data_IF_990525819857
#
_entry.id   IF_990525819857
#
_cell.length_a   1.000
_cell.length_b   1.000
_cell.length_c   1.000
_cell.angle_alpha   90.00
_cell.angle_beta   90.00
_cell.angle_gamma   90.00
#
_symmetry.space_group_name_H-M   'P 1'
#
loop_
_entity.id
_entity.type
_entity.pdbx_description
1 polymer ?
#
# COMPACT_ATOMS: atom_id res chain seq x y z
N UNK A 1 18.00 8.27 19.11
CA UNK A 1 16.86 7.70 18.04
C UNK A 1 17.25 6.48 16.78
N UNK A 2 16.65 5.26 16.42
CA UNK A 2 17.34 4.23 15.95
C UNK A 2 17.43 4.46 14.35
N UNK A 3 18.72 4.49 14.31
CA UNK A 3 18.99 4.70 12.34
C UNK A 3 19.92 3.01 11.68
N UNK A 4 19.58 3.20 10.60
CA UNK A 4 20.44 1.58 9.89
C UNK A 4 21.63 2.02 8.90
N UNK A 5 22.59 1.34 9.07
CA UNK A 5 23.70 2.15 7.72
C UNK A 5 24.36 0.74 7.51
N UNK A 6 24.30 0.55 5.61
CA UNK A 6 23.90 1.56 5.46
C UNK A 6 22.32 2.10 5.52
N UNK A 7 21.93 2.98 4.80
CA UNK A 7 20.63 3.64 4.53
C UNK A 7 19.72 2.22 3.98
N UNK A 8 18.61 1.52 4.37
CA UNK A 8 17.62 1.03 3.68
C UNK A 8 17.68 0.81 2.06
N UNK A 9 17.60 0.00 1.66
CA UNK A 9 17.58 -0.73 0.01
C UNK A 9 18.77 -1.37 -0.48
N UNK A 10 18.82 -1.17 -1.68
CA UNK A 10 19.53 -2.07 -2.26
C UNK A 10 21.31 -2.78 -1.53
N UNK A 11 21.52 -3.38 -1.23
CA UNK A 11 22.75 -3.78 -1.00
C UNK A 11 22.86 -5.01 -1.69
N UNK A 12 24.76 -5.21 -1.71
CA UNK A 12 25.22 -6.54 -2.24
C UNK A 12 25.07 -7.38 -1.14
N UNK A 13 25.11 -8.98 -2.09
CA UNK A 13 24.99 -9.96 -0.86
C UNK A 13 25.77 -10.27 0.33
N UNK A 14 26.19 -10.30 0.98
CA UNK A 14 27.32 -10.72 2.16
C UNK A 14 27.99 -9.26 2.70
N UNK A 15 27.18 -7.81 1.78
CA UNK A 15 27.25 -7.12 3.28
C UNK A 15 26.95 -6.61 4.50
N UNK A 16 27.08 -5.79 4.92
CA UNK A 16 27.01 -5.73 6.69
C UNK A 16 25.87 -4.55 7.08
N UNK A 17 25.18 -4.68 7.76
CA UNK A 17 24.49 -3.23 7.81
C UNK A 17 24.84 -3.29 9.73
N UNK A 18 24.62 -2.14 9.83
CA UNK A 18 24.79 -1.45 11.18
C UNK A 18 23.57 -0.21 11.78
N UNK A 19 23.61 -1.25 13.35
CA UNK A 19 21.71 -0.36 13.87
C UNK A 19 22.63 0.28 14.89
N UNK A 20 22.22 1.63 14.58
CA UNK A 20 22.73 2.80 15.88
C UNK A 20 21.47 3.44 16.61
N UNK A 21 21.85 3.82 17.60
CA UNK A 21 20.76 5.23 18.25
C UNK A 21 22.31 6.40 18.19
N UNK A 22 20.96 7.49 18.09
CA UNK A 22 21.93 9.03 17.67
C UNK A 22 21.43 9.52 19.27
N UNK A 23 20.65 8.82 20.35
CA UNK A 23 20.93 9.56 22.07
C UNK A 23 21.97 9.28 22.33
N UNK A 24 22.27 10.72 23.63
CA UNK A 24 22.75 10.20 24.74
C UNK A 24 23.03 9.15 25.59
N UNK A 25 22.28 8.80 25.78
CA UNK A 25 21.30 7.69 26.49
C UNK A 25 22.30 6.11 26.33
N UNK A 26 22.26 5.44 27.53
CA UNK A 26 22.85 4.13 27.55
C UNK A 26 21.89 2.80 27.13
N UNK A 27 21.74 2.74 26.36
CA UNK A 27 20.57 1.77 25.48
C UNK A 27 21.17 0.58 25.09
N UNK A 28 20.06 -0.81 25.41
CA UNK A 28 20.31 -1.66 24.62
C UNK A 28 19.62 -1.58 23.26
N UNK A 29 20.07 -2.20 22.23
CA UNK A 29 19.24 -2.02 20.97
C UNK A 29 18.93 -3.30 20.78
N UNK A 30 17.67 -3.70 20.90
CA UNK A 30 16.71 -5.39 20.27
C UNK A 30 16.26 -5.12 18.95
N UNK A 31 16.10 -6.12 18.23
CA UNK A 31 15.67 -6.04 17.00
C UNK A 31 15.01 -7.39 16.57
N UNK A 32 14.32 -7.49 15.80
CA UNK A 32 13.45 -8.66 15.19
C UNK A 32 13.58 -8.73 13.07
N UNK A 33 13.45 -9.69 12.95
CA UNK A 33 13.63 -10.13 11.14
C UNK A 33 11.87 -10.76 10.72
N UNK A 34 11.13 -11.19 11.44
CA UNK A 34 10.31 -11.48 11.35
C UNK A 34 9.23 -10.62 10.79
N UNK A 35 9.08 -9.38 10.99
CA UNK A 35 8.47 -8.49 11.05
C UNK A 35 7.40 -8.37 12.61
N UNK A 36 7.84 -8.93 13.42
CA UNK A 36 7.29 -8.77 15.07
C UNK A 36 8.00 -7.47 15.48
N UNK A 37 7.35 -6.71 16.53
CA UNK A 37 7.65 -5.63 17.50
C UNK A 37 8.74 -6.28 18.21
N UNK A 38 9.83 -5.48 18.39
CA UNK A 38 11.29 -6.00 19.08
C UNK A 38 10.66 -5.69 20.54
N UNK A 39 10.77 -6.79 21.51
CA UNK A 39 10.27 -6.93 23.25
C UNK A 39 11.94 -7.03 23.75
N UNK A 40 11.53 -7.28 25.06
CA UNK A 40 13.10 -7.46 25.77
C UNK A 40 13.34 -8.63 25.86
N UNK A 41 12.88 -9.89 25.04
CA UNK A 41 13.00 -11.19 24.96
C UNK A 41 14.17 -11.38 23.32
N UNK A 42 14.06 -10.30 22.72
CA UNK A 42 14.58 -10.10 21.08
C UNK A 42 15.64 -9.96 21.22
N UNK A 43 16.08 -10.24 19.73
CA UNK A 43 18.07 -10.29 19.72
C UNK A 43 18.10 -8.88 20.04
N UNK A 44 19.41 -8.62 20.80
CA UNK A 44 20.64 -8.17 21.12
C UNK A 44 21.27 -7.57 20.00
N UNK A 45 21.37 -6.56 19.66
CA UNK A 45 22.32 -6.09 18.73
C UNK A 45 23.67 -5.84 19.26
N UNK A 46 24.77 -6.21 18.66
CA UNK A 46 26.53 -6.27 19.22
C UNK A 46 27.72 -5.59 18.23
N UNK A 47 27.49 -6.46 17.12
CA UNK A 47 28.21 -6.31 16.19
C UNK A 47 27.13 -6.02 14.58
N UNK A 48 28.13 -5.49 13.62
CA UNK A 48 27.34 -5.61 12.12
C UNK A 48 26.35 -6.75 11.96
N UNK A 49 25.60 -6.79 11.31
CA UNK A 49 24.40 -8.43 10.80
C UNK A 49 25.46 -7.76 9.18
N UNK A 50 25.41 -9.32 9.01
CA UNK A 50 25.61 -9.76 7.23
C UNK A 50 24.16 -9.63 6.63
N UNK A 51 24.11 -9.26 5.57
CA UNK A 51 22.52 -9.69 4.77
C UNK A 51 23.17 -10.34 3.51
N UNK A 52 22.64 -11.39 3.63
CA UNK A 52 22.70 -12.73 2.47
C UNK A 52 21.44 -12.65 1.62
N UNK A 53 20.25 -12.49 1.85
CA UNK A 53 18.84 -12.51 1.41
C UNK A 53 18.26 -11.18 1.65
N UNK A 54 17.19 -10.99 0.80
CA UNK A 54 16.28 -9.56 0.99
C UNK A 54 16.18 -10.20 2.43
N UNK A 55 15.62 -8.70 3.49
CA UNK A 55 15.34 -9.04 4.68
C UNK A 55 15.26 -7.45 5.29
N UNK A 56 14.05 -8.30 6.39
CA UNK A 56 13.14 -6.96 6.85
C UNK A 56 14.22 -7.35 8.20
N UNK A 57 14.56 -5.86 8.69
CA UNK A 57 14.91 -5.96 10.43
C UNK A 57 14.15 -4.50 10.95
N UNK A 58 13.31 -4.80 12.07
CA UNK A 58 12.62 -3.74 13.08
C UNK A 58 13.57 -3.69 14.33
N UNK A 59 13.74 -2.47 14.63
CA UNK A 59 14.37 -2.15 15.77
C UNK A 59 14.08 -1.04 16.73
N UNK A 60 14.53 -1.14 18.20
CA UNK A 60 14.05 -0.47 19.16
C UNK A 60 15.54 0.04 20.00
N UNK A 61 15.14 0.55 21.01
CA UNK A 61 16.47 1.02 22.31
C UNK A 61 15.43 0.86 22.86
N UNK A 62 15.82 -0.15 24.52
CA UNK A 62 15.84 -0.41 25.41
C UNK A 62 16.57 -0.11 26.85
N UNK A 63 16.09 0.26 27.78
CA UNK A 63 16.41 0.21 29.05
C UNK A 63 15.85 -0.79 29.89
N UNK A 64 16.98 -1.90 30.03
CA UNK A 64 16.77 -3.21 30.53
C UNK A 64 15.57 -3.69 29.69
N UNK A 65 14.61 -4.53 30.41
CA UNK A 65 13.36 -4.80 29.17
C UNK A 65 12.61 -3.76 28.89
N UNK A 66 12.62 -2.81 29.13
CA UNK A 66 11.61 -1.27 28.85
C UNK A 66 12.23 -1.13 27.38
N UNK A 67 11.03 -0.80 26.37
CA UNK A 67 11.37 -0.32 25.07
C UNK A 67 11.22 1.30 25.25
N UNK A 68 12.21 1.47 25.15
CA UNK A 68 12.86 3.35 25.10
C UNK A 68 12.67 3.86 23.80
N UNK A 69 12.41 3.92 22.72
CA UNK A 69 12.20 3.96 21.46
C UNK A 69 11.27 3.52 20.67
N UNK A 70 10.45 4.39 19.58
CA UNK A 70 9.49 4.11 18.47
C UNK A 70 10.21 3.17 17.57
N UNK A 71 9.67 1.78 17.05
CA UNK A 71 10.34 0.64 16.26
C UNK A 71 10.53 1.31 15.35
N UNK A 72 11.92 0.79 14.40
CA UNK A 72 12.26 1.80 13.12
C UNK A 72 12.54 0.54 12.26
N UNK A 73 11.60 0.51 11.31
CA UNK A 73 11.57 -0.90 10.23
C UNK A 73 13.01 -0.50 9.23
N UNK A 74 13.56 -1.11 8.44
CA UNK A 74 14.44 -1.21 7.78
C UNK A 74 14.74 -2.34 6.71
N UNK A 75 14.08 -2.29 5.37
CA UNK A 75 14.25 -3.14 4.41
C UNK A 75 15.71 -2.83 3.70
N UNK A 76 16.29 -4.29 3.45
CA UNK A 76 17.72 -4.31 2.50
C UNK A 76 16.91 -5.29 1.44
N UNK A 77 17.14 -4.97 0.32
CA UNK A 77 17.14 -5.75 -0.75
C UNK A 77 18.33 -6.06 -1.59
N UNK A 78 18.77 -7.65 -1.48
CA UNK A 78 19.55 -8.44 -1.99
C UNK A 78 19.46 -8.87 -3.52
N UNK A 79 20.70 -8.69 -4.00
CA UNK A 79 20.98 -9.63 -5.81
C UNK A 79 20.66 -8.28 -6.90
N UNK A 80 19.60 -9.14 -8.03
CA UNK A 80 20.01 -7.89 -8.80
C UNK A 80 18.47 -6.64 -8.58
N UNK A 81 19.25 -5.91 -9.28
CA UNK A 81 18.21 -4.25 -9.12
C UNK A 81 17.26 -4.77 -9.73
N UNK A 82 15.59 -4.69 -9.04
CA UNK A 82 14.54 -5.05 -9.65
C UNK A 82 13.91 -4.38 -10.87
N UNK A 83 13.55 -5.19 -11.51
CA UNK A 83 12.99 -4.79 -13.08
C UNK A 83 11.54 -3.47 -12.55
N UNK A 84 11.31 -3.61 -11.80
CA UNK A 84 10.00 -2.66 -11.21
C UNK A 84 9.96 -2.28 -9.67
N UNK A 85 10.12 -1.01 -9.72
CA UNK A 85 9.65 -0.28 -8.21
C UNK A 85 9.39 -1.71 -7.03
N UNK A 86 9.79 -1.34 -5.74
CA UNK A 86 9.76 -2.08 -3.98
C UNK A 86 8.62 -1.72 -3.70
N UNK A 87 7.69 -1.59 -3.60
CA UNK A 87 6.47 -1.86 -2.04
C UNK A 87 6.89 -2.55 -0.99
N UNK A 88 7.92 -2.52 -0.26
CA UNK A 88 7.75 -3.19 1.11
C UNK A 88 6.60 -2.80 2.41
N UNK A 89 6.06 -3.60 2.89
CA UNK A 89 5.60 -3.36 3.98
C UNK A 89 5.73 -4.12 5.23
N UNK A 90 5.92 -3.55 5.63
CA UNK A 90 6.52 -4.23 7.69
C UNK A 90 5.53 -4.28 8.41
N UNK A 91 4.75 -4.87 9.14
CA UNK A 91 3.76 -5.52 10.13
C UNK A 91 3.77 -6.85 10.80
N UNK A 92 2.94 -6.85 11.36
CA UNK A 92 2.70 -7.63 12.54
C UNK A 92 2.88 -8.94 11.84
N UNK A 93 3.15 -10.19 12.29
CA UNK A 93 2.97 -11.09 11.39
C UNK A 93 0.99 -11.78 11.34
N UNK A 94 0.80 -11.93 12.79
CA UNK A 94 -0.24 -12.08 13.53
C UNK A 94 -1.19 -10.77 12.55
N UNK A 95 -1.20 -9.71 12.65
CA UNK A 95 -1.79 -9.09 11.70
C UNK A 95 -2.09 -9.16 10.25
N UNK A 96 -0.98 -9.33 9.99
CA UNK A 96 -1.16 -9.69 8.53
C UNK A 96 -1.78 -10.68 7.94
N UNK A 97 -1.51 -11.84 8.72
CA UNK A 97 -2.70 -13.20 9.14
C UNK A 97 -4.35 -12.49 8.95
N UNK A 98 -4.66 -11.99 10.16
CA UNK A 98 -5.84 -11.50 10.45
C UNK A 98 -6.41 -10.94 9.16
N UNK A 99 -5.78 -9.62 8.32
CA UNK A 99 -6.40 -9.01 7.33
C UNK A 99 -5.90 -9.93 6.17
N UNK A 100 -5.31 -11.14 6.03
CA UNK A 100 -5.44 -11.62 4.52
C UNK A 100 -6.81 -12.72 4.76
N UNK A 101 -6.60 -13.58 6.15
CA UNK A 101 -7.73 -14.30 6.09
C UNK A 101 -9.49 -14.07 6.33
N UNK A 102 -9.22 -13.08 7.28
CA UNK A 102 -10.81 -12.47 7.20
C UNK A 102 -11.66 -11.83 6.07
N UNK A 103 -12.15 -13.10 5.16
CA UNK A 103 -12.50 -12.29 4.36
C UNK A 103 -14.07 -11.54 4.27
N UNK A 104 -14.27 -11.43 5.12
CA UNK A 104 -15.73 -10.67 5.79
C UNK A 104 -15.82 -9.66 6.26
N UNK A 105 -14.42 -9.20 6.91
CA UNK A 105 -14.12 -7.99 7.29
C UNK A 105 -14.10 -6.89 6.63
N UNK A 106 -14.59 -5.54 6.93
CA UNK A 106 -14.84 -4.33 6.44
C UNK A 106 -14.53 -3.66 7.66
N UNK A 107 -14.83 -2.20 6.75
CA UNK A 107 -14.69 -1.28 7.46
C UNK A 107 -13.28 -0.40 8.18
N UNK A 108 -13.44 0.07 8.39
CA UNK A 108 -12.11 0.90 9.23
C UNK A 108 -11.52 -0.20 10.56
N UNK A 109 -12.49 -0.94 11.14
CA UNK A 109 -11.96 -1.72 12.27
C UNK A 109 -11.20 -2.92 11.79
N UNK A 110 -11.17 -3.12 10.36
CA UNK A 110 -10.66 -4.06 10.09
C UNK A 110 -9.04 -3.62 9.55
N UNK A 111 -8.48 -2.18 9.45
CA UNK A 111 -7.43 -1.63 9.12
C UNK A 111 -6.10 -2.15 10.63
N UNK A 112 -4.94 -3.08 10.46
CA UNK A 112 -4.32 -3.25 10.48
C UNK A 112 -2.99 -2.39 10.76
N UNK A 113 -2.03 -1.76 11.53
CA UNK A 113 -0.99 -0.91 11.59
C UNK A 113 0.07 -1.59 10.48
N UNK A 114 0.41 -0.70 9.70
CA UNK A 114 1.74 -1.30 8.79
C UNK A 114 2.87 -0.34 8.16
N UNK A 115 3.99 -0.56 8.20
CA UNK A 115 4.89 0.64 7.75
C UNK A 115 5.27 0.46 6.16
N UNK A 116 5.51 1.87 5.24
CA UNK A 116 5.44 1.21 3.91
C UNK A 116 6.98 1.45 3.45
N UNK A 117 7.71 1.31 3.31
CA UNK A 117 9.00 1.64 2.26
C UNK A 117 8.82 1.42 1.30
N UNK A 118 8.21 2.27 0.36
CA UNK A 118 8.96 2.80 -1.12
C UNK A 118 10.43 2.49 -1.89
N UNK A 119 11.09 1.50 -3.12
CA UNK A 119 12.02 1.80 -3.35
C UNK A 119 11.81 1.96 -4.76
N UNK A 120 12.97 2.87 -5.84
CA UNK A 120 12.81 2.94 -6.87
C UNK A 120 13.95 1.58 -7.85
N UNK A 121 13.36 1.53 -9.17
CA UNK A 121 14.35 0.41 -9.55
C UNK A 121 16.01 0.49 -9.51
N UNK A 122 16.37 1.81 -8.88
CA UNK A 122 17.91 1.54 -8.61
C UNK A 122 17.86 0.76 -6.82
N UNK A 123 16.96 0.68 -5.98
CA UNK A 123 16.87 0.02 -4.76
C UNK A 123 16.95 1.36 -3.98
N UNK A 124 17.25 2.56 -4.52
CA UNK A 124 16.93 3.48 -3.34
C UNK A 124 15.77 3.84 -2.89
N UNK A 125 15.77 4.12 -1.44
CA UNK A 125 13.94 3.86 -0.53
C UNK A 125 13.96 6.04 -1.01
N UNK A 126 12.86 6.01 -1.72
CA UNK A 126 12.56 7.37 -1.79
C UNK A 126 11.33 7.71 -1.25
N UNK A 127 10.58 6.64 -0.22
CA UNK A 127 9.78 7.38 0.41
C UNK A 127 9.08 6.47 1.88
N UNK A 128 8.69 6.76 3.08
CA UNK A 128 8.93 5.74 4.15
C UNK A 128 7.72 6.49 5.14
N UNK A 129 7.17 5.54 5.55
CA UNK A 129 5.54 5.85 6.50
C UNK A 129 4.94 4.77 6.84
N UNK A 130 4.33 5.53 8.56
CA UNK A 130 3.29 4.47 8.59
C UNK A 130 1.47 4.44 8.24
N UNK A 131 0.99 3.41 8.21
CA UNK A 131 -0.31 3.10 7.08
C UNK A 131 -0.98 2.36 7.53
N UNK A 132 -2.20 2.46 7.05
CA UNK A 132 -3.16 1.11 7.79
C UNK A 132 -3.58 0.54 6.59
N UNK A 133 -3.18 -0.56 7.08
CA UNK A 133 -3.43 -2.06 5.59
C UNK A 133 -4.59 -2.72 5.94
N UNK A 134 -5.02 -2.87 5.08
CA UNK A 134 -6.52 -3.90 4.45
C UNK A 134 -6.87 -4.60 3.34
N UNK A 135 -7.76 -5.03 3.94
CA UNK A 135 -8.34 -6.42 2.49
C UNK A 135 -8.84 -5.80 1.80
N UNK A 136 -8.83 -6.30 0.09
CA UNK A 136 -9.90 -5.38 -0.63
C UNK A 136 -10.21 -6.30 -1.50
N UNK A 137 -11.50 -5.70 -2.42
CA UNK A 137 -11.89 -6.67 -3.39
C UNK A 137 -13.26 -7.01 -2.66
N UNK A 138 -13.94 -8.15 -3.90
CA UNK A 138 -15.27 -9.10 -3.49
C UNK A 138 -14.63 -10.25 -3.33
N UNK A 139 -15.15 -11.20 -4.64
CA UNK A 139 -14.86 -12.29 -4.95
C UNK A 139 -13.52 -13.07 -4.43
N UNK A 140 -12.18 -11.91 -4.86
CA UNK A 140 -10.61 -12.32 -4.32
C UNK A 140 -10.27 -12.01 -2.89
N UNK A 141 -11.41 -11.91 -2.36
CA UNK A 141 -10.73 -12.11 -0.92
C UNK A 141 -10.84 -13.70 -0.46
N UNK A 142 -11.62 -14.09 -0.69
CA UNK A 142 -12.08 -15.83 -0.48
C UNK A 142 -10.68 -16.22 -0.58
N UNK A 143 -10.52 -17.48 0.20
CA UNK A 143 -9.54 -18.24 -0.45
C UNK A 143 -8.07 -18.08 1.14
N UNK A 144 -7.22 -19.38 1.26
CA UNK A 144 -6.19 -19.38 2.19
C UNK A 144 -5.09 -18.17 1.93
N UNK A 145 -3.81 -18.65 2.35
CA UNK A 145 -3.11 -17.73 2.04
C UNK A 145 -2.28 -18.33 1.01
N UNK A 146 -1.99 -19.34 0.20
CA UNK A 146 -1.51 -19.56 -0.97
C UNK A 146 -2.52 -18.40 -2.36
N UNK A 147 -3.85 -17.76 -1.95
CA UNK A 147 -4.29 -17.28 -2.41
C UNK A 147 -3.59 -15.48 -2.59
N UNK A 148 -3.17 -15.19 -3.99
CA UNK A 148 -2.83 -13.53 -4.09
C UNK A 148 -4.18 -12.57 -4.17
N UNK A 149 -4.46 -12.10 -2.75
CA UNK A 149 -4.83 -11.22 -2.86
C UNK A 149 -4.85 -9.04 -2.84
N UNK A 150 -5.97 -8.75 -3.06
CA UNK A 150 -5.81 -7.12 -3.03
C UNK A 150 -5.81 -6.63 -1.88
N UNK A 151 -5.15 -5.65 -1.46
CA UNK A 151 -5.17 -4.92 -0.61
C UNK A 151 -5.33 -3.01 -0.77
N UNK A 152 -5.56 -2.69 0.24
CA UNK A 152 -5.72 -1.03 0.66
C UNK A 152 -4.61 -0.63 1.65
N UNK A 153 -3.77 0.24 1.34
CA UNK A 153 -3.18 1.47 2.35
C UNK A 153 -4.09 2.75 2.46
N UNK A 154 -3.80 2.88 3.50
CA UNK A 154 -4.72 4.51 3.95
C UNK A 154 -3.89 5.08 4.86
N UNK A 155 -3.66 6.17 4.48
CA UNK A 155 -2.35 7.45 4.87
C UNK A 155 -3.39 7.89 6.01
N UNK A 156 -2.49 7.98 7.17
CA UNK A 156 -3.90 8.70 7.99
C UNK A 156 -3.02 8.94 9.25
N UNK A 157 -3.07 9.96 9.56
CA UNK A 157 -2.03 10.70 11.15
C UNK A 157 -2.61 9.69 12.60
N UNK A 158 -2.86 8.28 12.21
CA UNK A 158 -2.58 7.92 13.75
C UNK A 158 -1.57 6.45 13.20
N UNK A 159 -1.59 6.29 11.64
CA UNK A 159 -0.18 5.58 11.67
C UNK A 159 1.21 6.36 11.34
N UNK A 160 1.24 7.52 10.88
CA UNK A 160 2.06 7.97 10.23
C UNK A 160 1.85 9.23 9.33
N UNK A 161 2.32 9.56 8.32
CA UNK A 161 1.54 10.84 7.66
C UNK A 161 0.08 10.58 7.11
N UNK A 162 -0.39 11.95 6.80
CA UNK A 162 -1.38 11.67 6.74
C UNK A 162 -1.81 11.45 4.89
N UNK A 163 -0.78 11.76 4.39
CA UNK A 163 -0.29 11.50 2.95
C UNK A 163 0.85 11.11 2.43
N UNK A 164 0.76 10.30 1.93
CA UNK A 164 2.01 9.96 1.28
C UNK A 164 2.79 10.86 0.24
N UNK A 165 3.70 11.68 0.37
CA UNK A 165 4.43 13.14 -0.23
C UNK A 165 5.22 12.10 -1.29
N UNK A 166 5.21 11.28 -2.71
CA UNK A 166 5.83 10.62 -3.67
C UNK A 166 4.95 10.05 -4.74
N UNK A 167 5.23 10.48 -6.09
CA UNK A 167 4.15 10.00 -7.10
C UNK A 167 4.69 8.73 -7.31
N UNK A 168 4.02 8.30 -6.33
CA UNK A 168 3.64 6.77 -6.53
C UNK A 168 3.06 6.09 -7.94
N UNK A 169 2.19 6.70 -8.47
CA UNK A 169 1.57 6.82 -9.92
C UNK A 169 1.92 7.99 -11.12
N UNK A 170 3.01 7.97 -11.22
CA UNK A 170 3.55 9.01 -11.86
C UNK A 170 2.43 9.54 -12.94
N UNK A 171 1.64 8.64 -13.41
CA UNK A 171 0.95 8.72 -14.71
C UNK A 171 -0.61 9.50 -13.81
N UNK A 172 -0.62 9.42 -12.60
CA UNK A 172 -1.90 10.20 -12.13
C UNK A 172 -1.81 11.89 -12.47
N UNK A 173 -0.61 12.18 -12.32
CA UNK A 173 -0.75 14.18 -11.94
C UNK A 173 -0.63 14.45 -10.87
N UNK A 174 -0.89 14.03 -9.92
CA UNK A 174 -0.89 13.87 -8.60
C UNK A 174 0.15 13.19 -7.66
N UNK A 175 0.22 14.21 -6.84
CA UNK A 175 1.75 13.58 -5.98
C UNK A 175 1.49 12.93 -4.79
N UNK A 176 0.15 13.48 -4.10
CA UNK A 176 -0.16 13.26 -2.61
C UNK A 176 -1.52 12.14 -2.74
N UNK A 177 -1.20 10.72 -2.50
CA UNK A 177 -2.29 10.39 -2.03
C UNK A 177 -2.28 9.93 -0.65
N UNK A 178 -3.94 9.66 -0.26
CA UNK A 178 -4.28 9.44 1.02
C UNK A 178 -4.77 8.31 1.47
N UNK A 179 -4.99 7.66 0.11
CA UNK A 179 -4.78 6.01 0.03
C UNK A 179 -4.85 5.12 -1.38
N UNK A 180 -4.40 4.21 -1.13
CA UNK A 180 -3.99 2.94 -2.61
C UNK A 180 -4.46 2.13 -2.36
N UNK A 181 -5.16 1.78 -3.82
CA UNK A 181 -5.41 0.05 -3.95
C UNK A 181 -4.51 -1.05 -4.21
N UNK A 182 -3.72 -1.99 -4.05
CA UNK A 182 -2.99 -2.84 -4.34
C UNK A 182 -3.39 -4.12 -5.02
N UNK A 183 -3.85 -4.00 -6.15
CA UNK A 183 -4.44 -4.99 -6.91
C UNK A 183 -3.74 -6.29 -7.70
N UNK A 184 -3.83 -7.50 -7.43
CA UNK A 184 -3.61 -8.85 -7.38
C UNK A 184 -3.82 -9.13 -8.90
N UNK A 185 -4.43 -8.70 -9.40
CA UNK A 185 -5.60 -9.18 -10.75
C UNK A 185 -5.87 -9.99 -10.82
N UNK A 186 -6.71 -10.46 -9.80
CA UNK A 186 -6.83 -11.73 -9.68
C UNK A 186 -7.45 -12.54 -10.13
N UNK A 187 -8.71 -11.65 -11.18
CA UNK A 187 -9.29 -11.88 -12.37
C UNK A 187 -8.73 -12.38 -13.77
N UNK A 188 -7.86 -11.71 -13.59
CA UNK A 188 -6.73 -11.46 -14.98
C UNK A 188 -5.53 -12.45 -14.90
N UNK A 189 -4.87 -12.88 -13.53
CA UNK A 189 -3.98 -13.60 -13.14
C UNK A 189 -4.76 -14.85 -12.88
N UNK A 190 -5.62 -15.53 -13.23
CA UNK A 190 -6.18 -16.78 -12.36
C UNK A 190 -6.39 -17.81 -13.54
N UNK A 191 -6.89 -17.35 -14.95
CA UNK A 191 -6.84 -18.49 -16.13
C UNK A 191 -6.61 -18.36 -17.29
N UNK A 192 -7.04 -17.27 -17.82
CA UNK A 192 -7.50 -16.90 -19.60
C UNK A 192 -7.10 -15.58 -19.44
N UNK A 193 -6.96 -14.52 -18.48
CA UNK A 193 -6.77 -13.30 -18.46
C UNK A 193 -5.09 -13.20 -19.11
N UNK A 194 -5.20 -11.76 -19.40
CA UNK A 194 -3.77 -11.34 -19.51
C UNK A 194 -3.64 -10.16 -18.80
N UNK A 195 -2.46 -10.30 -17.23
CA UNK A 195 -2.55 -9.61 -16.35
C UNK A 195 -2.35 -8.48 -16.24
N UNK A 196 -2.67 -7.78 -17.46
CA UNK A 196 -2.86 -6.07 -17.69
C UNK A 196 -3.95 -5.48 -18.03
N UNK A 197 -4.69 -6.33 -18.42
CA UNK A 197 -6.38 -5.92 -18.99
C UNK A 197 -6.85 -4.65 -18.53
N UNK A 198 -6.91 -5.22 -17.24
CA UNK A 198 -7.62 -4.22 -16.21
C UNK A 198 -6.85 -2.62 -16.45
N UNK A 199 -5.60 -2.81 -16.51
CA UNK A 199 -4.85 -1.18 -16.71
C UNK A 199 -5.01 -0.88 -18.05
N UNK A 200 -4.98 -1.36 -19.01
CA UNK A 200 -4.83 -1.61 -20.55
C UNK A 200 -6.64 -0.68 -20.53
N UNK A 201 -7.61 -1.18 -19.45
CA UNK A 201 -8.89 -0.22 -20.34
C UNK A 201 -8.97 0.63 -19.72
N UNK A 202 -8.18 1.07 -18.28
CA UNK A 202 -7.95 2.13 -17.37
C UNK A 202 -7.26 3.32 -18.47
N UNK A 203 -6.76 2.96 -19.33
CA UNK A 203 -5.18 3.60 -19.90
C UNK A 203 -6.12 4.28 -20.98
N UNK A 204 -6.55 3.53 -22.01
CA UNK A 204 -7.86 3.37 -22.77
C UNK A 204 -8.59 4.78 -23.04
N UNK A 205 -9.43 4.54 -21.82
CA UNK A 205 -10.28 5.17 -20.89
C UNK A 205 -10.19 6.43 -20.67
N UNK A 206 -9.10 6.58 -20.33
CA UNK A 206 -8.45 8.19 -20.03
C UNK A 206 -7.57 8.39 -21.36
N UNK A 207 -7.20 7.73 -21.94
CA UNK A 207 -7.01 8.03 -23.45
C UNK A 207 -8.10 8.64 -24.32
N UNK A 208 -8.92 8.42 -24.42
CA UNK A 208 -10.51 9.02 -24.75
C UNK A 208 -11.20 10.55 -23.85
N UNK A 209 -10.50 10.35 -23.03
CA UNK A 209 -10.60 12.02 -22.51
C UNK A 209 -11.32 11.86 -21.09
N UNK A 210 -12.08 10.56 -20.96
CA UNK A 210 -12.48 10.18 -19.48
C UNK A 210 -11.81 10.17 -18.33
N UNK A 211 -12.16 10.73 -17.32
CA UNK A 211 -11.47 10.25 -16.15
C UNK A 211 -11.38 9.00 -15.42
N UNK A 212 -10.32 8.46 -15.25
CA UNK A 212 -9.95 7.28 -14.94
C UNK A 212 -8.97 6.93 -13.89
N UNK A 213 -9.12 6.14 -13.39
CA UNK A 213 -7.93 6.04 -12.25
C UNK A 213 -6.08 5.37 -12.81
N UNK A 214 -5.16 6.05 -12.58
CA UNK A 214 -4.05 5.37 -13.03
C UNK A 214 -3.64 4.93 -12.41
N UNK A 215 -2.24 3.92 -12.58
CA UNK A 215 -1.93 2.62 -11.73
C UNK A 215 -0.25 2.52 -12.16
N UNK A 216 0.50 1.68 -11.30
CA UNK A 216 1.50 1.65 -11.50
C UNK A 216 1.96 0.52 -11.28
N UNK A 217 3.39 -0.62 -11.68
CA UNK A 217 3.91 -1.91 -11.51
C UNK A 217 4.11 -1.83 -10.32
N UNK A 218 4.26 -2.43 -9.22
CA UNK A 218 5.66 -2.93 -7.99
C UNK A 218 5.43 -4.24 -7.82
N UNK A 219 6.77 -4.40 -7.57
CA UNK A 219 6.86 -5.59 -6.43
C UNK A 219 6.27 -5.59 -5.15
N UNK A 220 5.42 -6.46 -4.62
CA UNK A 220 5.49 -6.24 -3.01
C UNK A 220 5.83 -7.44 -2.39
N UNK A 221 6.32 -6.72 -0.78
CA UNK A 221 6.91 -7.30 0.11
C UNK A 221 5.74 -7.38 1.01
N UNK A 222 5.84 -8.34 1.49
CA UNK A 222 5.02 -8.23 3.03
C UNK A 222 6.22 -9.05 3.88
N UNK A 223 6.84 -7.90 5.12
CA UNK A 223 8.07 -8.75 6.00
C UNK A 223 8.94 -9.43 4.99
N UNK A 224 9.48 -8.93 3.90
CA UNK A 224 10.65 -9.24 3.18
C UNK A 224 10.30 -10.57 2.75
N UNK A 225 8.80 -10.83 2.60
CA UNK A 225 8.27 -12.06 1.62
C UNK A 225 7.81 -11.55 0.68
N UNK A 226 8.39 -11.48 -0.40
CA UNK A 226 7.42 -11.81 -1.85
C UNK A 226 6.08 -11.97 -2.25
N UNK A 227 5.22 -11.10 -2.46
CA UNK A 227 3.64 -11.52 -3.27
C UNK A 227 3.74 -11.05 -4.26
N UNK A 228 5.12 -11.32 -5.30
CA UNK A 228 4.85 -10.77 -6.99
C UNK A 228 4.09 -9.87 -7.13
N UNK A 229 4.32 -9.58 -8.32
CA UNK A 229 3.99 -7.88 -8.92
C UNK A 229 2.57 -7.48 -8.97
N UNK A 230 2.06 -6.39 -8.29
CA UNK A 230 0.68 -5.66 -8.41
C UNK A 230 0.75 -4.23 -8.70
N UNK A 231 -0.62 -4.59 -9.74
CA UNK A 231 -0.61 -2.97 -9.92
C UNK A 231 -1.45 -2.07 -8.80
N UNK A 232 -0.67 -1.13 -8.43
CA UNK A 232 -0.90 0.08 -7.40
C UNK A 232 -1.60 1.19 -7.98
N UNK A 233 -3.22 1.15 -7.45
CA UNK A 233 -3.45 2.05 -8.41
C UNK A 233 -4.32 3.23 -7.29
N UNK A 234 -4.45 4.71 -7.87
CA UNK A 234 -5.88 5.30 -7.23
C UNK A 234 -7.35 4.56 -7.10
N UNK A 235 -7.36 4.61 -5.88
CA UNK A 235 -9.22 4.49 -5.74
C UNK A 235 -9.97 5.73 -6.23
N UNK A 236 -10.88 5.35 -7.38
CA UNK A 236 -11.96 6.39 -7.46
C UNK A 236 -12.91 6.45 -6.24
N UNK A 237 -12.53 7.64 -5.14
CA UNK A 237 -13.64 7.88 -4.47
C UNK A 237 -13.58 10.00 -4.62
N UNK A 238 -14.16 10.21 -3.10
CA UNK A 238 -14.45 11.79 -3.47
C UNK A 238 -13.29 12.45 -3.26
N UNK A 239 -12.54 12.07 -2.52
CA UNK A 239 -10.60 12.28 -2.52
C UNK A 239 -10.07 12.33 -4.41
N UNK A 240 -10.43 11.55 -4.41
CA UNK A 240 -9.75 11.12 -6.18
C UNK A 240 -10.39 12.15 -6.99
N UNK A 241 -11.46 12.68 -7.00
CA UNK A 241 -12.48 13.35 -7.96
C UNK A 241 -11.88 14.81 -7.39
N UNK A 242 -11.53 15.25 -6.23
CA UNK A 242 -11.49 16.58 -5.91
C UNK A 242 -9.50 16.99 -5.98
N UNK A 243 -9.04 15.41 -6.02
CA UNK A 243 -7.81 16.33 -6.47
C UNK A 243 -7.50 16.04 -8.33
N UNK A 244 -8.47 16.06 -9.09
CA UNK A 244 -8.20 15.34 -10.48
C UNK A 244 -9.02 17.01 -11.22
N UNK A 245 -10.13 16.91 -10.46
CA UNK A 245 -11.76 18.27 -11.16
C UNK A 245 -11.34 19.27 -9.77
N UNK A 246 -10.56 19.27 -8.71
CA UNK A 246 -10.58 20.17 -8.12
C UNK A 246 -11.36 20.13 -7.06
N UNK A 247 -11.08 20.76 -5.74
CA UNK A 247 -12.21 20.99 -4.33
C UNK A 247 -13.49 20.80 -4.70
N UNK A 248 -14.61 20.29 -4.28
CA UNK A 248 -15.97 20.10 -4.40
C UNK A 248 -16.12 19.01 -3.73
N UNK A 249 -17.89 19.15 -3.77
CA UNK A 249 -18.99 17.72 -3.00
C UNK A 249 -19.13 17.22 -4.05
N UNK A 250 -18.64 15.97 -3.72
CA UNK A 250 -19.34 15.02 -4.98
C UNK A 250 -19.98 13.84 -4.77
N UNK A 251 -21.16 13.57 -5.35
CA UNK A 251 -21.63 12.47 -5.41
C UNK A 251 -21.18 10.91 -6.09
N UNK A 252 -20.38 10.15 -5.46
CA UNK A 252 -20.07 9.17 -6.26
C UNK A 252 -20.31 8.12 -5.96
N UNK A 253 -21.27 7.44 -7.02
CA UNK A 253 -21.88 5.95 -6.71
C UNK A 253 -21.36 4.99 -7.66
N UNK A 254 -21.15 3.96 -6.90
CA UNK A 254 -20.29 2.57 -7.54
C UNK A 254 -21.41 1.78 -8.29
N UNK A 255 -21.63 1.34 -9.36
CA UNK A 255 -22.21 0.13 -9.83
C UNK A 255 -23.62 0.91 -9.74
N UNK A 256 -23.77 1.96 -10.31
CA UNK A 256 -25.28 2.72 -9.78
C UNK A 256 -26.20 2.45 -8.78
N UNK A 257 -25.33 1.48 -7.77
CA UNK A 257 -26.57 1.57 -6.26
C UNK A 257 -25.87 1.84 -4.86
N UNK A 258 -24.63 1.45 -4.75
CA UNK A 258 -23.87 2.01 -3.47
C UNK A 258 -23.07 2.76 -3.66
N UNK A 259 -23.46 4.32 -2.58
CA UNK A 259 -23.17 5.57 -2.92
C UNK A 259 -21.63 5.40 -1.41
N UNK A 260 -20.76 5.72 -2.29
CA UNK A 260 -19.28 6.18 -1.32
C UNK A 260 -18.90 7.91 -0.77
N UNK A 261 -19.80 8.70 -1.87
CA UNK A 261 -19.80 9.73 -0.99
C UNK A 261 -20.54 10.71 -1.57
N UNK A 262 -21.16 11.58 -1.01
CA UNK A 262 -22.53 12.35 -1.55
C UNK A 262 -24.00 11.72 -1.29
N UNK A 263 -24.84 11.75 -2.46
CA UNK A 263 -26.18 11.41 -2.30
C UNK A 263 -26.34 10.65 -3.28
N UNK A 264 -27.34 9.92 -3.62
CA UNK A 264 -27.95 9.04 -4.81
C UNK A 264 -29.22 10.11 -5.46
N UNK A 265 -29.26 11.29 -5.06
CA UNK A 265 -30.30 11.80 -5.84
C UNK A 265 -29.96 12.45 -7.27
N UNK A 266 -29.22 12.75 -7.61
CA UNK A 266 -28.87 13.28 -9.13
C UNK A 266 -28.73 11.80 -9.72
N UNK A 267 -28.72 10.81 -9.02
CA UNK A 267 -28.19 9.82 -10.20
C UNK A 267 -29.78 9.11 -10.27
N UNK A 268 -30.74 9.08 -9.09
CA UNK A 268 -32.21 8.87 -9.43
C UNK A 268 -33.54 9.51 -9.93
N UNK A 269 -33.03 10.99 -10.01
CA UNK A 269 -33.27 11.81 -11.03
C UNK A 269 -32.72 12.13 -12.55
N UNK A 270 -31.71 11.37 -12.65
CA UNK A 270 -31.20 10.55 -14.04
C UNK A 270 -32.29 9.90 -14.44
N UNK A 271 -32.44 8.90 -14.07
CA UNK A 271 -32.83 7.70 -14.20
C UNK A 271 -34.26 7.64 -14.61
N UNK A 272 -34.98 8.58 -14.10
CA UNK A 272 -36.10 8.75 -13.70
C UNK A 272 -36.24 9.67 -14.91
N UNK A 273 -35.49 10.38 -15.31
CA UNK A 273 -35.64 11.39 -16.58
C UNK A 273 -35.14 10.38 -17.95
N UNK A 274 -34.36 9.90 -17.94
CA UNK A 274 -33.86 8.70 -19.13
C UNK A 274 -35.23 7.61 -19.23
N UNK A 275 -36.23 7.33 -18.25
CA UNK A 275 -36.89 6.16 -18.30
C UNK A 275 -38.23 6.86 -18.60
N UNK A 276 -38.45 8.33 -18.32
CA UNK A 276 -39.75 8.89 -18.82
C UNK A 276 -40.02 9.94 -20.17
N UNK A 277 -38.48 9.92 -20.23
CA UNK A 277 -38.19 11.03 -21.35
C UNK A 277 -38.38 10.23 -23.46
N UNK A 278 -39.08 10.90 -24.09
CA UNK A 278 -38.90 10.44 -25.21
C UNK A 278 -37.97 11.28 -25.95
N UNK A 279 -36.81 10.22 -26.77
CA UNK A 279 -35.62 10.44 -27.16
C UNK A 279 -35.72 10.40 -28.64
N UNK A 280 -36.87 10.11 -28.94
CA UNK A 280 -37.48 10.49 -30.63
C UNK A 280 -37.44 11.66 -30.76
N UNK A 281 -37.54 12.15 -30.03
CA UNK A 281 -38.01 13.51 -30.03
C UNK A 281 -36.56 14.48 -29.81
N UNK A 282 -36.04 15.16 -30.98
CA UNK A 282 -34.69 15.87 -30.88
C UNK A 282 -34.71 17.43 -29.54
N UNK A 283 -35.79 17.52 -29.35
CA UNK A 283 -35.77 18.69 -28.17
C UNK A 283 -35.59 18.29 -26.85
N UNK A 284 -35.64 17.00 -26.67
CA UNK A 284 -35.21 16.36 -24.97
C UNK A 284 -33.45 16.09 -25.31
N UNK A 285 -33.09 16.19 -26.27
CA UNK A 285 -31.61 16.13 -25.99
C UNK A 285 -30.98 17.10 -25.99
#
# INVERSE_FOLDING_TARGET
RISFFPEPGAIGQGETIQIRDKSSAAVNIRYTTDGSNPDGSSWLYREPIEVVDTSLFRAAAFIGNERASPVVPATYLVGRRPALPVLSVSMMPADFLEVHLQSSARGRGSERPAFLELFNPDGERVAATGFGFRLHGGAGRRGGLDIKKSYRAYFRGIYGDRRVDHPIIPEAGVKEFDKLVLRSNFNDGRSHGSYIRDQVIRDLHRDMGALSSSGSWYVLLVNSASHGVFNVVERMDEEFFASHLGPGEYDVIKTGETVLSGTRQGWDELRKFISTTDFSNPANY
#
